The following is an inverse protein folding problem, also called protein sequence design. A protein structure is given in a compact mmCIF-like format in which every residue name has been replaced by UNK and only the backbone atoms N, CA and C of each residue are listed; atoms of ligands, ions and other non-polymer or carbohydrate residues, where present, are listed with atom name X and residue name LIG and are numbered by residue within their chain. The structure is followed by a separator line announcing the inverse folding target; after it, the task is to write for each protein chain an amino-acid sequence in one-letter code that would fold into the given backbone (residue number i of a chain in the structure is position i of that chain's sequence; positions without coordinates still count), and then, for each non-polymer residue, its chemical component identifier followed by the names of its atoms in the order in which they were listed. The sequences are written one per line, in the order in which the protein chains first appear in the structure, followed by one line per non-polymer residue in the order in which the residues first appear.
data_IF_362975596293
#
_entry.id   IF_362975596293
#
_cell.length_a   1.000
_cell.length_b   1.000
_cell.length_c   1.000
_cell.angle_alpha   90.00
_cell.angle_beta   90.00
_cell.angle_gamma   90.00
#
_symmetry.space_group_name_H-M   'P 1'
#
loop_
_entity.id
_entity.type
_entity.pdbx_description
1 polymer ?
#
# COMPACT_ATOMS: atom_id res chain seq x y z
N UNK A 1 14.95 7.80 13.48
CA UNK A 1 14.19 6.49 13.70
C UNK A 1 13.40 5.81 14.74
N UNK A 2 12.34 5.02 14.46
CA UNK A 2 11.52 4.73 15.67
C UNK A 2 11.85 3.24 15.93
N UNK A 3 11.73 2.71 16.93
CA UNK A 3 11.72 1.33 17.89
C UNK A 3 10.93 0.42 16.79
N UNK A 4 11.26 -0.73 16.95
CA UNK A 4 10.56 -2.42 16.19
C UNK A 4 9.17 -2.14 16.89
N UNK A 5 8.73 -2.05 18.03
CA UNK A 5 8.03 -2.20 18.77
C UNK A 5 6.89 -1.31 18.66
N UNK A 6 7.29 0.09 18.70
CA UNK A 6 6.76 1.51 18.18
C UNK A 6 6.17 1.27 17.18
N UNK A 7 7.08 0.97 15.64
CA UNK A 7 6.83 0.66 14.12
C UNK A 7 5.53 -0.64 14.20
N UNK A 8 5.54 -1.75 15.20
CA UNK A 8 4.27 -2.64 15.06
C UNK A 8 2.96 -1.80 15.58
N UNK A 9 2.99 -1.18 16.97
CA UNK A 9 2.16 -0.68 17.77
C UNK A 9 1.41 0.16 17.35
N UNK A 10 1.87 1.37 17.00
CA UNK A 10 1.63 2.46 16.25
C UNK A 10 1.15 2.87 15.22
N UNK A 11 0.54 3.97 14.80
CA UNK A 11 0.18 4.87 13.32
C UNK A 11 1.46 6.00 13.94
N UNK A 12 2.61 5.39 12.93
CA UNK A 12 3.75 6.23 12.18
C UNK A 12 3.25 7.34 11.10
N UNK A 13 3.83 8.67 11.51
CA UNK A 13 3.88 9.12 10.19
C UNK A 13 5.13 9.89 9.76
N UNK A 14 5.83 9.75 8.55
CA UNK A 14 6.73 9.53 7.97
C UNK A 14 7.33 10.87 7.14
N UNK A 15 8.43 11.73 6.74
CA UNK A 15 8.44 12.89 6.33
C UNK A 15 9.95 12.52 5.41
N UNK A 16 9.81 11.81 4.91
CA UNK A 16 11.31 11.02 4.18
C UNK A 16 11.29 10.42 2.79
N UNK A 17 11.29 11.09 1.79
CA UNK A 17 11.67 10.42 0.41
C UNK A 17 13.11 9.66 -0.12
N UNK A 18 12.51 9.04 -0.78
CA UNK A 18 13.92 7.71 -1.24
C UNK A 18 14.20 8.13 -2.58
N UNK A 19 15.35 8.07 -3.04
CA UNK A 19 15.80 8.31 -4.55
C UNK A 19 16.44 7.02 -4.99
N UNK A 20 16.01 6.08 -5.90
CA UNK A 20 16.07 4.51 -5.84
C UNK A 20 16.97 5.02 -7.55
N UNK A 21 17.33 6.07 -7.94
CA UNK A 21 18.77 5.86 -9.18
C UNK A 21 19.44 5.14 -8.91
N UNK A 22 20.07 4.52 -8.16
CA UNK A 22 21.21 3.19 -8.81
C UNK A 22 19.82 1.68 -9.35
N UNK A 23 19.26 1.58 -8.82
CA UNK A 23 17.74 -0.01 -8.57
C UNK A 23 16.76 0.59 -9.96
N UNK A 24 17.00 2.40 -10.17
CA UNK A 24 15.54 2.18 -11.02
C UNK A 24 15.21 1.52 -12.41
N UNK A 25 16.23 1.34 -13.06
CA UNK A 25 15.98 0.95 -14.33
C UNK A 25 15.41 -0.68 -14.56
N UNK A 26 16.49 -0.86 -13.71
CA UNK A 26 16.44 -2.54 -13.21
C UNK A 26 14.48 -3.19 -13.11
N UNK A 27 14.24 -2.19 -11.38
CA UNK A 27 12.92 -2.12 -11.57
C UNK A 27 12.37 -1.75 -12.44
N UNK A 28 11.82 -1.01 -13.48
CA UNK A 28 10.83 -0.36 -14.06
C UNK A 28 10.99 -1.52 -15.11
N UNK A 29 11.99 -2.00 -15.52
CA UNK A 29 12.03 -3.42 -16.12
C UNK A 29 11.52 -4.66 -15.72
N UNK A 30 11.70 -5.11 -14.69
CA UNK A 30 10.70 -6.10 -13.99
C UNK A 30 9.22 -5.92 -14.18
N UNK A 31 8.95 -4.90 -13.26
CA UNK A 31 7.80 -4.52 -13.33
C UNK A 31 6.75 -4.72 -14.77
N UNK A 32 7.45 -3.96 -16.06
CA UNK A 32 7.04 -4.11 -17.15
C UNK A 32 6.86 -5.00 -17.84
N UNK A 33 7.80 -5.80 -17.38
CA UNK A 33 8.05 -7.78 -17.96
C UNK A 33 6.41 -8.25 -17.15
N UNK A 34 6.25 -8.26 -15.51
CA UNK A 34 5.66 -8.87 -15.49
C UNK A 34 4.15 -8.40 -15.36
N UNK A 35 3.86 -7.13 -15.94
CA UNK A 35 2.68 -6.56 -16.02
C UNK A 35 2.30 -6.97 -17.33
N UNK A 36 3.24 -6.93 -18.17
CA UNK A 36 2.88 -7.33 -19.38
C UNK A 36 2.10 -8.96 -19.49
N UNK A 37 3.16 -9.78 -19.03
CA UNK A 37 2.65 -11.15 -18.67
C UNK A 37 1.15 -11.07 -17.84
N UNK A 38 0.75 -10.42 -17.31
CA UNK A 38 0.08 -10.79 -15.84
C UNK A 38 -1.67 -10.16 -17.33
N UNK A 39 -1.43 -9.14 -18.12
CA UNK A 39 -2.34 -8.95 -18.90
C UNK A 39 -2.65 -9.71 -20.02
N UNK A 40 -1.37 -10.54 -20.34
CA UNK A 40 -1.79 -11.34 -21.51
C UNK A 40 -1.89 -12.78 -20.87
N UNK A 41 -1.43 -13.02 -20.00
CA UNK A 41 -1.85 -14.81 -19.42
C UNK A 41 -2.36 -14.73 -18.22
N UNK A 42 -2.71 -13.99 -17.42
CA UNK A 42 -3.32 -14.26 -16.01
C UNK A 42 -4.25 -13.76 -15.83
N UNK A 43 -4.59 -12.42 -16.09
CA UNK A 43 -6.21 -11.78 -15.26
C UNK A 43 -6.20 -10.65 -16.47
N UNK A 44 -7.53 -10.92 -17.74
CA UNK A 44 -7.22 -10.18 -18.57
C UNK A 44 -7.58 -9.17 -18.28
N UNK A 45 -6.83 -7.92 -19.44
CA UNK A 45 -7.37 -6.59 -18.99
C UNK A 45 -9.02 -6.10 -18.56
N UNK A 46 -9.68 -6.56 -19.42
CA UNK A 46 -11.08 -6.65 -19.57
C UNK A 46 -11.53 -7.37 -17.45
N UNK A 47 -10.65 -8.05 -17.11
CA UNK A 47 -11.37 -8.39 -15.36
C UNK A 47 -10.93 -7.34 -14.45
N UNK A 48 -9.77 -6.82 -14.67
CA UNK A 48 -9.14 -5.58 -14.16
C UNK A 48 -10.42 -4.12 -14.30
N UNK A 49 -11.18 -4.19 -15.79
CA UNK A 49 -11.99 -2.85 -16.06
C UNK A 49 -13.11 -3.07 -15.27
N UNK A 50 -13.57 -4.86 -15.39
CA UNK A 50 -15.09 -5.18 -14.89
C UNK A 50 -14.90 -5.33 -13.52
N UNK A 51 -13.90 -5.55 -12.48
CA UNK A 51 -14.13 -6.10 -11.55
C UNK A 51 -13.87 -4.63 -10.33
N UNK A 52 -12.38 -4.48 -11.10
CA UNK A 52 -11.91 -3.47 -10.03
C UNK A 52 -11.57 -2.17 -10.14
N UNK A 53 -12.98 -2.04 -11.42
CA UNK A 53 -13.13 -0.81 -11.60
C UNK A 53 -11.64 0.10 -11.93
N UNK A 54 -10.46 -0.35 -12.66
CA UNK A 54 -9.61 0.51 -12.82
C UNK A 54 -9.92 0.89 -14.51
N UNK A 55 -9.81 2.04 -14.44
CA UNK A 55 -9.60 2.96 -15.68
C UNK A 55 -8.45 2.80 -16.41
N UNK A 56 -6.94 2.13 -15.98
CA UNK A 56 -5.78 1.77 -16.34
C UNK A 56 -5.44 0.88 -15.86
N UNK A 57 -5.31 -0.38 -16.34
CA UNK A 57 -5.23 -1.44 -15.51
C UNK A 57 -3.75 -1.85 -15.45
N UNK A 58 -3.12 -1.23 -16.58
CA UNK A 58 -1.34 -1.68 -16.73
C UNK A 58 -0.86 -0.70 -15.66
N UNK A 59 -1.33 0.39 -15.66
CA UNK A 59 -0.59 1.52 -14.55
C UNK A 59 -1.00 0.95 -13.34
N UNK A 60 -2.10 0.96 -12.71
CA UNK A 60 -2.69 0.50 -11.52
C UNK A 60 -1.59 -0.73 -10.79
N UNK A 61 -1.44 -1.74 -11.89
CA UNK A 61 -0.26 -2.60 -11.29
C UNK A 61 1.24 -2.07 -11.30
N UNK A 62 1.73 -1.74 -12.05
CA UNK A 62 2.82 -1.06 -12.28
C UNK A 62 3.39 -0.27 -10.98
N UNK A 63 2.52 0.99 -10.84
CA UNK A 63 2.05 1.74 -9.39
C UNK A 63 2.28 0.94 -7.85
N UNK A 64 1.14 -0.18 -8.32
CA UNK A 64 1.46 -1.24 -6.99
C UNK A 64 2.53 -1.73 -6.62
N UNK A 65 3.05 -2.58 -7.82
CA UNK A 65 4.68 -3.06 -8.15
C UNK A 65 5.68 -2.30 -7.28
N UNK A 66 5.40 -1.13 -7.88
CA UNK A 66 6.59 -0.12 -7.58
C UNK A 66 6.73 0.45 -6.23
N UNK A 67 5.34 0.76 -5.73
CA UNK A 67 5.27 0.74 -3.89
C UNK A 67 5.84 -0.50 -3.00
N UNK A 68 5.11 -1.62 -3.72
CA UNK A 68 6.08 -2.35 -3.09
C UNK A 68 7.78 -2.79 -2.79
N UNK A 69 8.49 -2.45 -4.22
CA UNK A 69 9.74 -2.25 -4.10
C UNK A 69 10.13 -1.42 -3.37
N UNK A 70 9.49 -0.17 -3.56
CA UNK A 70 10.13 0.95 -3.06
C UNK A 70 10.15 1.21 -1.04
N UNK A 71 8.78 0.06 -0.75
CA UNK A 71 8.83 -0.05 0.70
C UNK A 71 9.67 -1.14 0.97
N UNK A 72 9.72 -2.32 0.34
CA UNK A 72 11.03 -3.37 0.96
C UNK A 72 12.15 -2.35 0.71
N UNK A 73 12.88 -1.40 0.00
CA UNK A 73 13.79 -1.35 -0.72
C UNK A 73 14.76 0.11 1.21
N UNK A 74 13.07 0.70 1.09
CA UNK A 74 12.81 1.97 2.23
C UNK A 74 13.69 1.42 3.84
N UNK A 75 12.12 -0.13 3.93
CA UNK A 75 12.53 -0.19 5.41
C UNK A 75 13.89 -1.41 5.56
N UNK A 76 14.56 -2.09 4.13
CA UNK A 76 15.96 -2.61 4.34
C UNK A 76 17.20 -1.60 4.45
N UNK A 77 16.72 -0.22 4.09
CA UNK A 77 17.72 1.00 4.38
C UNK A 77 18.02 1.29 5.57
N UNK A 78 16.81 0.65 6.58
CA UNK A 78 16.73 1.08 8.09
C UNK A 78 16.98 2.75 8.55
N UNK A 79 16.51 3.29 7.69
CA UNK A 79 15.99 4.16 7.57
C UNK A 79 14.42 5.05 8.67
N UNK A 80 13.67 4.57 8.40
CA UNK A 80 12.82 3.91 9.23
C UNK A 80 12.74 3.90 10.54
N UNK A 81 12.99 2.36 10.59
CA UNK A 81 13.08 1.51 11.88
C UNK A 81 14.66 1.74 12.73
N UNK A 82 15.16 1.46 13.75
CA UNK A 82 16.39 1.08 14.61
C UNK A 82 16.27 -0.26 13.70
N UNK A 83 15.88 -0.91 13.66
CA UNK A 83 16.56 -2.42 12.81
C UNK A 83 16.30 -2.43 11.36
N UNK A 84 17.20 -2.86 10.44
CA UNK A 84 17.02 -3.08 9.36
C UNK A 84 16.31 -4.46 8.58
N UNK A 85 15.59 -3.95 8.30
CA UNK A 85 14.20 -5.04 8.10
C UNK A 85 15.65 -6.22 6.93
N UNK A 86 14.99 -7.63 6.83
CA UNK A 86 15.73 -8.58 5.91
C UNK A 86 15.61 -7.49 4.79
N UNK A 87 16.43 -8.37 3.48
CA UNK A 87 16.47 -8.03 2.11
C UNK A 87 14.93 -8.86 1.62
N UNK A 88 14.09 -8.20 0.75
CA UNK A 88 12.91 -9.04 0.48
C UNK A 88 12.63 -8.42 -0.79
N UNK A 89 12.18 -9.06 -1.93
CA UNK A 89 11.88 -8.74 -3.07
C UNK A 89 10.30 -9.06 -3.21
N UNK A 90 9.91 -8.09 -3.67
CA UNK A 90 8.08 -8.52 -4.14
C UNK A 90 7.87 -9.87 -4.98
N UNK A 91 7.01 -10.51 -4.61
CA UNK A 91 6.37 -11.19 -5.74
C UNK A 91 5.82 -11.04 -6.84
N UNK A 92 6.26 -11.73 -8.04
CA UNK A 92 6.16 -11.85 -9.49
C UNK A 92 5.97 -13.00 -9.95
N UNK A 93 5.04 -13.88 -8.94
CA UNK A 93 4.12 -15.16 -9.61
C UNK A 93 3.10 -14.48 -9.59
N UNK A 94 2.50 -15.32 -11.44
CA UNK A 94 1.69 -15.16 -11.31
C UNK A 94 0.32 -16.66 -11.77
N UNK A 95 -0.50 -16.29 -10.28
CA UNK A 95 -0.61 -17.28 -9.36
C UNK A 95 -1.98 -17.75 -11.29
N UNK A 96 -1.92 -19.27 -11.12
CA UNK A 96 -3.27 -19.65 -12.20
C UNK A 96 -4.30 -20.05 -11.35
N UNK A 97 -5.33 -19.36 -11.49
CA UNK A 97 -6.45 -19.71 -11.15
C UNK A 97 -7.45 -17.97 -10.88
N UNK A 98 -8.86 -17.96 -10.89
CA UNK A 98 -9.22 -17.17 -10.43
C UNK A 98 -9.70 -16.33 -9.06
N UNK A 99 -9.02 -17.17 -8.38
CA UNK A 99 -9.09 -16.64 -6.78
C UNK A 99 -7.66 -15.62 -6.18
N UNK A 100 -7.49 -14.97 -6.16
CA UNK A 100 -6.89 -13.87 -6.11
C UNK A 100 -5.86 -13.98 -4.58
N UNK A 101 -4.70 -13.95 -4.48
CA UNK A 101 -3.98 -14.10 -3.44
C UNK A 101 -4.41 -13.01 -2.56
N UNK A 102 -4.53 -12.96 -1.27
CA UNK A 102 -4.57 -11.91 -0.41
C UNK A 102 -3.63 -12.36 0.50
N UNK A 103 -2.38 -12.32 0.30
CA UNK A 103 -1.36 -13.11 0.98
C UNK A 103 -0.81 -11.30 1.43
N UNK A 104 0.08 -11.11 2.45
CA UNK A 104 0.99 -9.51 2.54
C UNK A 104 1.91 -9.83 1.38
N UNK A 105 1.76 -8.41 0.80
CA UNK A 105 2.69 -8.13 0.03
C UNK A 105 4.33 -8.18 0.25
N UNK A 106 4.61 -8.27 1.22
CA UNK A 106 6.05 -8.40 2.23
C UNK A 106 6.14 -9.76 3.53
N UNK A 107 6.20 -10.43 2.98
CA UNK A 107 6.27 -11.45 4.17
C UNK A 107 7.56 -11.49 4.97
N UNK A 108 7.66 -10.87 5.43
CA UNK A 108 8.90 -10.41 6.15
C UNK A 108 9.56 -11.56 6.96
N UNK A 109 8.31 -12.03 7.47
CA UNK A 109 8.52 -13.07 8.98
C UNK A 109 8.89 -14.62 8.19
N UNK A 110 8.27 -14.80 7.21
CA UNK A 110 9.46 -15.99 6.26
C UNK A 110 10.76 -15.85 6.52
N UNK A 111 11.70 -14.47 6.21
CA UNK A 111 12.89 -14.60 6.68
C UNK A 111 13.12 -14.62 7.95
N UNK A 112 12.68 -14.07 8.83
CA UNK A 112 12.94 -13.44 9.79
C UNK A 112 11.92 -13.41 11.01
N UNK A 113 11.20 -13.98 12.27
CA UNK A 113 10.08 -13.97 12.90
C UNK A 113 10.28 -12.44 13.76
N UNK A 114 10.72 -11.54 13.93
CA UNK A 114 10.97 -11.11 14.48
C UNK A 114 10.84 -9.27 13.63
N UNK A 115 10.24 -9.89 12.30
CA UNK A 115 9.51 -8.57 11.43
C UNK A 115 8.28 -8.78 11.30
N UNK A 116 7.90 -8.32 11.07
CA UNK A 116 6.23 -8.20 10.81
C UNK A 116 5.86 -7.98 8.89
N UNK A 117 4.63 -9.51 8.80
CA UNK A 117 4.44 -8.78 7.64
C UNK A 117 3.32 -7.49 6.93
N UNK A 118 3.86 -7.31 5.99
CA UNK A 118 3.77 -5.76 5.68
C UNK A 118 2.60 -5.91 4.28
N UNK A 119 1.16 -4.91 4.41
CA UNK A 119 0.64 -4.78 3.25
C UNK A 119 1.06 -3.36 2.86
N UNK A 120 1.32 -3.45 1.31
CA UNK A 120 1.22 -2.15 0.63
C UNK A 120 0.23 -1.32 0.10
N UNK A 121 -0.23 -0.18 0.21
CA UNK A 121 -1.12 0.49 -0.34
C UNK A 121 -0.25 2.08 -1.10
N UNK A 122 -0.63 2.00 -2.42
CA UNK A 122 0.37 3.50 -3.09
C UNK A 122 -1.12 4.04 -3.33
N UNK A 123 -0.89 4.99 -3.23
CA UNK A 123 -1.49 6.50 -3.90
C UNK A 123 -0.05 6.99 -4.84
N UNK A 124 -0.71 7.77 -5.90
CA UNK A 124 0.10 8.45 -7.11
C UNK A 124 -0.48 9.74 -6.91
N UNK A 125 0.65 10.51 -7.72
CA UNK A 125 0.29 11.78 -8.24
C UNK A 125 -1.11 12.38 -8.44
N UNK A 126 -1.59 11.54 -9.39
CA UNK A 126 -3.29 12.09 -9.41
C UNK A 126 -4.15 11.89 -8.74
N UNK A 127 -4.19 10.75 -7.95
CA UNK A 127 -4.69 10.22 -6.70
C UNK A 127 -4.78 11.47 -5.89
N UNK A 128 -3.52 11.97 -5.60
CA UNK A 128 -3.30 12.89 -4.46
C UNK A 128 -3.74 14.16 -4.87
N UNK A 129 -4.00 14.68 -6.10
CA UNK A 129 -4.40 15.46 -6.80
C UNK A 129 -5.40 15.74 -6.68
N UNK A 130 -6.39 14.65 -6.83
CA UNK A 130 -7.86 14.55 -6.98
C UNK A 130 -7.92 15.10 -5.83
N UNK A 131 -7.86 13.81 -4.55
CA UNK A 131 -8.16 14.31 -3.24
C UNK A 131 -8.30 15.52 -2.66
N UNK A 132 -6.91 16.04 -3.20
CA UNK A 132 -6.32 17.84 -2.48
C UNK A 132 -7.70 18.26 -2.88
N UNK A 133 -7.67 18.38 -4.11
CA UNK A 133 -9.11 19.25 -5.04
C UNK A 133 -10.10 18.71 -4.11
N UNK A 134 -10.99 17.28 -3.71
CA UNK A 134 -11.90 17.11 -3.68
C UNK A 134 -12.66 17.53 -2.21
N UNK A 135 -11.33 17.38 -1.41
CA UNK A 135 -11.31 17.69 0.05
C UNK A 135 -11.22 19.08 0.59
N UNK A 136 -10.68 20.21 -0.52
CA UNK A 136 -10.94 21.79 -0.39
C UNK A 136 -9.37 21.97 0.71
N UNK A 137 -8.58 21.17 0.12
CA UNK A 137 -6.78 20.87 0.76
C UNK A 137 -6.94 19.92 1.87
N UNK A 138 -7.81 19.47 2.52
CA UNK A 138 -7.28 19.22 3.86
C UNK A 138 -6.82 17.62 3.98
N UNK A 139 -6.71 17.26 2.65
CA UNK A 139 -6.66 15.92 2.58
C UNK A 139 -5.28 16.07 1.34
N UNK A 140 -4.03 15.34 1.60
CA UNK A 140 -2.93 15.04 0.47
C UNK A 140 -3.00 14.13 -0.54
N UNK A 141 -3.71 13.00 0.65
CA UNK A 141 -3.62 11.44 0.06
C UNK A 141 -3.93 10.56 0.24
N UNK A 142 -4.77 9.51 -0.25
CA UNK A 142 -5.64 8.73 -0.32
C UNK A 142 -5.17 7.32 -0.57
N UNK A 143 -5.13 6.20 0.44
CA UNK A 143 -5.06 4.62 0.36
C UNK A 143 -6.37 4.05 0.00
N UNK A 144 -6.32 3.34 -1.39
CA UNK A 144 -7.48 2.42 -1.21
C UNK A 144 -7.89 0.65 -1.05
N UNK A 145 -8.71 0.60 -0.10
CA UNK A 145 -9.08 -1.07 -0.55
C UNK A 145 -9.82 -1.39 -1.12
N UNK A 146 -10.20 -2.67 -1.70
CA UNK A 146 -10.74 -3.75 -2.35
C UNK A 146 -12.26 -3.89 -1.28
N UNK A 147 -13.40 -3.25 -1.01
CA UNK A 147 -13.97 -3.85 0.12
C UNK A 147 -15.55 -4.38 -0.47
N UNK A 148 -16.04 -4.08 -1.80
CA UNK A 148 -16.90 -4.91 -2.85
C UNK A 148 -16.25 -6.31 -3.71
N UNK A 149 -17.01 -7.13 -4.02
CA UNK A 149 -17.04 -8.49 -4.69
C UNK A 149 -16.54 -9.56 -3.56
N UNK A 150 -17.66 -9.84 -2.48
CA UNK A 150 -17.13 -10.79 -1.40
C UNK A 150 -17.28 -12.33 -2.08
N UNK A 151 -17.75 -12.63 -2.76
CA UNK A 151 -18.03 -13.77 -3.59
C UNK A 151 -17.64 -14.36 -5.21
N UNK A 152 -17.42 -12.75 -5.84
CA UNK A 152 -16.81 -12.96 -7.40
C UNK A 152 -15.06 -12.92 -7.35
N UNK A 153 -14.91 -13.07 -8.55
CA UNK A 153 -12.94 -13.00 -8.60
C UNK A 153 -12.98 -11.57 -8.75
N UNK A 154 -11.84 -11.32 -7.92
CA UNK A 154 -11.01 -9.79 -7.59
C UNK A 154 -11.28 -9.80 -6.46
N UNK A 155 -12.76 -10.52 -5.02
CA UNK A 155 -12.39 -10.35 -3.75
C UNK A 155 -12.67 -9.41 -2.96
N UNK A 156 -12.96 -9.25 -1.54
CA UNK A 156 -12.76 -8.31 -0.48
C UNK A 156 -11.35 -8.87 -0.30
N UNK A 157 -10.54 -7.48 -0.20
CA UNK A 157 -9.16 -6.99 0.68
C UNK A 157 -9.60 -8.14 2.34
N UNK A 158 -8.47 -9.04 2.37
CA UNK A 158 -8.91 -10.44 3.25
C UNK A 158 -8.45 -9.76 4.96
N UNK A 159 -7.76 -8.68 4.59
CA UNK A 159 -7.67 -7.85 6.29
C UNK A 159 -9.37 -7.40 6.95
N UNK A 160 -10.34 -6.95 5.82
CA UNK A 160 -11.81 -7.03 6.14
C UNK A 160 -11.90 -8.12 7.26
N UNK A 161 -11.71 -8.92 6.83
CA UNK A 161 -12.15 -11.02 7.63
C UNK A 161 -11.27 -11.19 8.73
N UNK A 162 -9.90 -10.11 8.76
CA UNK A 162 -9.16 -10.32 10.42
C UNK A 162 -9.34 -9.06 10.71
N UNK A 163 -10.17 -8.64 12.34
CA UNK A 163 -10.54 -7.59 12.25
C UNK A 163 -9.20 -7.43 13.55
N UNK A 164 -8.85 -8.18 14.00
CA UNK A 164 -8.05 -7.70 15.57
C UNK A 164 -6.33 -8.29 14.49
N UNK A 165 -6.53 -8.09 13.30
CA UNK A 165 -4.89 -8.39 13.14
C UNK A 165 -3.89 -7.09 13.25
N UNK A 166 -2.65 -7.62 13.49
CA UNK A 166 -1.84 -6.61 13.72
C UNK A 166 -0.67 -6.44 12.68
N UNK A 167 -1.00 -7.62 11.31
CA UNK A 167 -0.25 -6.71 10.29
C UNK A 167 -0.48 -5.39 9.63
N UNK A 168 0.60 -4.89 9.37
CA UNK A 168 1.19 -3.89 9.13
C UNK A 168 0.99 -3.01 7.69
N UNK A 169 -0.06 -1.88 7.65
CA UNK A 169 -0.38 -1.57 6.55
C UNK A 169 1.25 -0.20 6.32
N UNK A 170 1.42 0.05 5.14
CA UNK A 170 2.56 0.68 4.38
C UNK A 170 1.91 1.56 3.35
N UNK A 171 1.87 2.64 4.13
CA UNK A 171 1.15 3.51 3.29
C UNK A 171 2.21 4.69 2.03
N UNK A 172 2.05 3.79 0.65
CA UNK A 172 3.28 5.17 -0.06
C UNK A 172 3.01 5.70 -0.94
N UNK A 173 3.40 6.77 -1.04
CA UNK A 173 2.96 7.77 -2.11
C UNK A 173 4.33 7.56 -3.24
N UNK A 174 3.70 6.99 -4.64
CA UNK A 174 4.71 7.13 -5.94
C UNK A 174 4.05 8.02 -6.74
N UNK A 175 4.88 9.76 -7.18
CA UNK A 175 3.94 10.51 -7.58
C UNK A 175 4.28 10.03 -9.16
N UNK A 176 5.02 9.69 -9.67
CA UNK A 176 5.59 9.04 -11.31
C UNK A 176 6.10 7.66 -11.04
N UNK A 177 6.45 6.54 -11.79
CA UNK A 177 6.98 5.28 -12.26
C UNK A 177 8.39 6.18 -12.52
N UNK A 178 8.66 6.45 -13.45
CA UNK A 178 9.57 7.23 -13.97
C UNK A 178 10.66 8.46 -13.31
N UNK A 179 9.56 8.83 -12.32
CA UNK A 179 10.42 9.60 -11.19
C UNK A 179 11.21 9.54 -10.45
N UNK A 180 11.60 7.89 -10.21
CA UNK A 180 12.84 7.46 -9.66
C UNK A 180 12.68 7.64 -8.01
N UNK A 181 11.31 8.63 -7.47
CA UNK A 181 11.25 8.87 -6.14
C UNK A 181 9.96 7.93 -5.29
N UNK A 182 10.05 8.06 -4.55
CA UNK A 182 8.75 7.05 -3.65
C UNK A 182 9.15 7.65 -1.76
N UNK A 183 8.38 7.12 -1.46
CA UNK A 183 8.18 7.83 -0.13
C UNK A 183 7.22 6.56 1.10
N UNK A 184 7.81 5.99 2.11
CA UNK A 184 6.42 5.52 2.89
C UNK A 184 6.04 7.01 3.51
N UNK A 185 4.62 6.84 3.36
CA UNK A 185 3.77 8.41 4.00
C UNK A 185 4.13 7.83 5.90
N UNK A 186 3.06 6.40 5.80
CA UNK A 186 2.75 6.20 7.18
C UNK A 186 3.00 4.72 7.27
N UNK A 187 2.76 4.51 8.18
CA UNK A 187 2.77 2.85 9.08
C UNK A 187 1.56 2.97 9.73
N UNK A 188 0.69 1.92 9.93
CA UNK A 188 0.26 1.59 10.66
C UNK A 188 -0.68 -0.11 10.81
N UNK A 189 -0.97 -0.61 12.08
CA UNK A 189 -1.18 -2.12 12.61
C UNK A 189 -2.76 -1.64 11.75
N UNK A 190 -3.27 -3.15 10.92
CA UNK A 190 -4.59 -2.61 10.67
C UNK A 190 -5.79 -2.98 11.53
N UNK A 191 -6.01 -3.62 12.92
CA UNK A 191 -6.83 -2.95 13.84
C UNK A 191 -7.11 -1.71 14.21
N UNK A 192 -5.77 -1.17 13.82
CA UNK A 192 -5.82 0.63 14.64
C UNK A 192 -6.39 1.46 13.46
N UNK A 193 -6.54 0.57 12.20
CA UNK A 193 -7.30 2.09 10.94
C UNK A 193 -8.68 1.73 10.93
N UNK A 194 -9.03 0.42 11.17
CA UNK A 194 -10.58 -0.16 11.04
C UNK A 194 -11.40 1.75 11.18
N UNK A 195 -11.30 1.84 12.62
CA UNK A 195 -11.80 3.10 12.76
C UNK A 195 -11.78 4.02 12.07
N UNK A 196 -10.94 4.69 10.83
CA UNK A 196 -10.89 5.53 10.52
C UNK A 196 -10.92 5.21 8.73
N UNK A 197 -11.51 4.03 8.46
CA UNK A 197 -11.99 3.41 6.51
C UNK A 197 -13.09 4.34 6.48
N UNK A 198 -13.00 5.14 5.17
CA UNK A 198 -14.44 5.67 4.58
C UNK A 198 -14.32 5.36 3.36
N UNK A 199 -16.18 5.84 3.45
CA UNK A 199 -16.21 5.67 1.68
C UNK A 199 -15.35 6.61 1.14
N UNK A 200 -15.05 6.05 -0.19
CA UNK A 200 -14.76 7.39 -1.45
C UNK A 200 -15.62 8.22 -1.26
N UNK A 201 -14.37 9.39 -1.78
CA UNK A 201 -14.96 10.75 -2.07
C UNK A 201 -15.67 10.74 -3.48
N UNK A 202 -15.02 9.75 -4.12
CA UNK A 202 -15.40 9.29 -5.49
C UNK A 202 -16.55 8.67 -5.66
N UNK A 203 -17.33 9.07 -5.75
CA UNK A 203 -18.59 8.46 -5.66
C UNK A 203 -18.80 6.89 -6.51
N UNK A 204 -18.43 7.04 -8.09
CA UNK A 204 -17.98 5.57 -8.24
C UNK A 204 -17.63 4.37 -8.01
N UNK A 205 -16.91 4.89 -6.55
CA UNK A 205 -16.16 3.96 -5.88
C UNK A 205 -16.89 3.41 -4.54
N UNK A 206 -17.76 4.33 -3.97
CA UNK A 206 -18.48 3.64 -3.10
C UNK A 206 -19.29 2.34 -3.29
N UNK A 207 -19.25 1.50 -2.19
CA UNK A 207 -20.01 -0.03 -1.95
C UNK A 207 -18.92 -0.47 -2.88
N UNK A 208 -17.44 -0.20 -4.10
CA UNK A 208 -16.27 -0.93 -4.07
C UNK A 208 -15.48 -0.93 -3.38
N UNK A 209 -14.84 0.19 -3.21
CA UNK A 209 -13.88 0.73 -2.20
C UNK A 209 -14.22 1.09 -0.74
N UNK A 210 -12.93 0.88 -0.14
CA UNK A 210 -12.94 1.87 1.17
C UNK A 210 -11.47 2.33 0.87
N UNK A 211 -11.51 3.72 1.53
CA UNK A 211 -10.67 4.51 1.78
C UNK A 211 -9.91 4.83 2.91
N UNK A 212 -8.40 5.20 3.27
CA UNK A 212 -7.95 5.99 4.37
C UNK A 212 -7.15 7.24 3.81
N UNK A 213 -7.22 8.34 4.21
CA UNK A 213 -6.96 9.54 3.98
C UNK A 213 -5.61 10.19 5.03
N UNK A 214 -4.87 10.59 4.11
CA UNK A 214 -3.85 11.45 5.13
C UNK A 214 -4.14 11.82 6.53
N UNK A 215 -5.38 12.73 6.21
CA UNK A 215 -5.41 13.76 7.39
C UNK A 215 -6.57 12.91 8.72
N UNK A 216 -6.75 11.93 8.28
CA UNK A 216 -7.65 10.87 9.25
C UNK A 216 -6.30 9.88 9.94
N UNK A 217 -5.26 9.81 9.27
CA UNK A 217 -3.88 8.93 9.62
C UNK A 217 -3.24 10.08 10.99
N UNK A 218 -3.03 11.23 10.30
CA UNK A 218 -2.48 12.54 11.11
C UNK A 218 -3.13 12.96 12.52
N UNK A 219 -4.69 12.83 12.53
CA UNK A 219 -5.12 13.04 13.32
C UNK A 219 -5.20 11.88 14.38
N UNK A 220 -5.21 10.24 14.07
CA UNK A 220 -4.77 9.14 14.48
C UNK A 220 -3.55 9.21 15.43
N UNK A 221 -2.03 9.39 14.58
CA UNK A 221 -1.13 9.48 15.38
C UNK A 221 -0.81 10.38 16.17
N UNK A 222 -1.38 11.17 16.24
CA UNK A 222 -1.34 12.74 17.31
C UNK A 222 -2.18 11.98 18.54
N UNK A 223 -3.51 11.17 17.99
CA UNK A 223 -3.88 11.11 19.58
C UNK A 223 -3.14 9.95 20.63
N UNK A 224 -2.39 8.95 19.98
CA UNK A 224 -1.23 8.18 20.45
C UNK A 224 0.06 8.75 20.60
N UNK A 225 0.83 9.88 20.19
CA UNK A 225 1.84 10.21 21.08
C UNK A 225 0.95 11.09 22.50
N UNK A 226 -0.25 11.55 22.84
CA UNK A 226 -0.57 12.65 23.55
C UNK A 226 -0.65 11.42 24.80
N UNK A 227 -1.09 10.26 24.81
CA UNK A 227 -1.00 9.28 25.72
C UNK A 227 0.18 9.16 26.61
N UNK A 228 1.33 9.77 26.39
CA UNK A 228 2.42 9.22 26.72
C UNK A 228 3.40 10.23 27.87
N UNK A 229 2.60 11.25 28.69
CA UNK A 229 2.60 11.98 30.12
C UNK A 229 1.50 11.67 31.05
N UNK A 230 1.87 9.82 31.48
CA UNK A 230 1.47 9.89 32.71
C UNK A 230 2.30 9.53 33.62
#
# INVERSE_FOLDING_TARGET
MISMETFRQKVCWYDFEFNFNKHHDSFVTQINSFTEKMLNKGQSSQYYFKQRNASFPKKDIEIGKYGEFAASLILHSGKVTSDRFPALMPDFEIRKGGSKGWDCDLPFSIKDKNFPDCHVKTCDQNSSDFVNRASGGSSKYTWTFQYGNVSGNGGRDELFFKPDSEELILFMFVPFIEGKKAKIVASAPWNKLQKIIKDPIASKFKGIKKCIYSEDLIALSKQEVILKNF
#
